data_IF_125917893983
#
_entry.id   IF_125917893983
#
_cell.length_a   1.000
_cell.length_b   1.000
_cell.length_c   1.000
_cell.angle_alpha   90.00
_cell.angle_beta   90.00
_cell.angle_gamma   90.00
#
_symmetry.space_group_name_H-M   'P 1'
#
loop_
_entity.id
_entity.type
_entity.pdbx_description
1 polymer ?
#
# COMPACT_ATOMS: atom_id res chain seq x y z
N UNK A 1 14.88 25.73 19.17
CA UNK A 1 14.67 24.30 18.31
C UNK A 1 12.98 23.91 18.93
N UNK A 2 12.33 23.63 17.99
CA UNK A 2 11.45 23.39 18.83
C UNK A 2 11.36 21.77 19.16
N UNK A 3 10.82 21.44 20.53
CA UNK A 3 10.87 20.00 20.47
C UNK A 3 9.52 19.25 19.81
N UNK A 4 10.09 18.35 18.46
CA UNK A 4 9.12 17.72 18.12
C UNK A 4 8.31 16.82 19.28
N UNK A 5 7.13 16.98 19.47
CA UNK A 5 5.97 16.95 19.78
C UNK A 5 6.44 15.07 20.16
N UNK A 6 6.50 14.17 20.49
CA UNK A 6 6.55 12.96 20.62
C UNK A 6 5.08 12.74 20.88
N UNK A 7 4.82 11.89 19.62
CA UNK A 7 3.57 11.20 19.47
C UNK A 7 3.62 10.11 20.79
N UNK A 8 2.20 9.83 21.34
CA UNK A 8 2.47 9.00 22.45
C UNK A 8 2.30 7.85 22.13
N UNK A 9 2.46 7.25 21.01
CA UNK A 9 2.58 5.94 20.78
C UNK A 9 3.71 5.51 20.11
N UNK A 10 4.57 4.39 20.16
CA UNK A 10 5.54 3.92 19.48
C UNK A 10 5.39 3.04 18.65
N UNK A 11 4.69 2.26 18.19
CA UNK A 11 3.93 1.43 17.31
C UNK A 11 2.85 1.97 16.69
N UNK A 12 2.93 2.40 15.17
CA UNK A 12 1.69 2.94 14.13
C UNK A 12 1.09 1.94 13.20
N UNK A 13 -0.08 1.17 12.75
CA UNK A 13 -0.53 0.34 12.44
C UNK A 13 -1.57 1.28 11.14
N UNK A 14 -0.69 1.39 9.93
CA UNK A 14 -1.29 2.43 8.85
C UNK A 14 -1.63 1.84 7.90
N UNK A 15 -3.76 1.68 8.05
CA UNK A 15 -4.19 1.08 7.01
C UNK A 15 -4.66 1.68 5.83
N UNK A 16 -4.51 1.69 4.42
CA UNK A 16 -4.74 1.67 3.11
C UNK A 16 -5.94 1.15 2.63
N UNK A 17 -6.93 1.76 2.49
CA UNK A 17 -8.00 0.88 1.25
C UNK A 17 -7.76 1.04 0.45
N UNK A 18 -8.65 0.36 -0.76
CA UNK A 18 -8.75 0.04 -2.07
C UNK A 18 -9.00 1.47 -2.71
N UNK A 19 -9.92 2.51 -2.29
CA UNK A 19 -10.59 3.45 -3.08
C UNK A 19 -9.35 4.34 -2.73
N UNK A 20 -8.56 4.65 -1.72
CA UNK A 20 -7.69 5.37 -1.56
C UNK A 20 -6.58 5.22 -2.29
N UNK A 21 -5.98 4.17 -2.26
CA UNK A 21 -5.07 3.19 -2.86
C UNK A 21 -5.36 3.96 -4.19
N UNK A 22 -6.57 3.79 -4.91
CA UNK A 22 -7.09 3.75 -6.72
C UNK A 22 -7.37 5.66 -7.18
N UNK A 23 -7.46 5.99 -5.77
CA UNK A 23 -7.88 7.44 -5.90
C UNK A 23 -8.92 8.03 -6.87
N UNK A 24 -10.05 6.35 -6.71
CA UNK A 24 -11.51 6.10 -6.88
C UNK A 24 -11.22 5.43 -8.70
N UNK A 25 -10.14 5.44 -9.20
CA UNK A 25 -10.24 4.54 -10.22
C UNK A 25 -9.87 3.47 -10.31
N UNK A 26 -9.60 2.34 -11.50
CA UNK A 26 -9.48 0.95 -11.61
C UNK A 26 -8.09 0.75 -11.61
N UNK A 27 -7.08 1.25 -10.90
CA UNK A 27 -5.71 0.96 -11.23
C UNK A 27 -5.62 1.69 -9.74
N UNK A 28 -4.14 1.17 -9.34
CA UNK A 28 -3.29 1.82 -8.20
C UNK A 28 -2.65 3.33 -8.60
N UNK A 29 -2.87 4.22 -8.13
CA UNK A 29 -2.38 5.67 -8.58
C UNK A 29 -1.11 5.91 -7.85
N UNK A 30 -0.10 5.78 -8.30
CA UNK A 30 1.36 5.61 -8.04
C UNK A 30 1.58 7.06 -7.08
N UNK A 31 0.72 7.96 -7.42
CA UNK A 31 1.29 9.71 -6.80
C UNK A 31 0.69 9.50 -5.33
N UNK A 32 -0.92 9.05 -5.05
CA UNK A 32 -1.63 8.99 -3.80
C UNK A 32 -0.66 8.04 -3.27
N UNK A 33 -0.40 6.39 -3.84
CA UNK A 33 0.44 5.77 -3.08
C UNK A 33 1.97 6.21 -2.58
N UNK A 34 2.90 6.97 -3.08
CA UNK A 34 4.11 7.66 -3.21
C UNK A 34 3.61 8.86 -2.00
N UNK A 35 2.66 9.78 -2.18
CA UNK A 35 2.27 10.46 -0.81
C UNK A 35 2.19 9.87 0.25
N UNK A 36 1.52 8.47 0.48
CA UNK A 36 1.41 7.94 1.62
C UNK A 36 2.43 7.49 2.17
N UNK A 37 3.30 6.58 0.95
CA UNK A 37 4.79 6.20 1.57
C UNK A 37 5.60 7.02 2.33
N UNK A 38 6.00 8.33 1.59
CA UNK A 38 6.72 9.72 2.30
C UNK A 38 5.68 9.49 3.53
N UNK A 39 4.91 10.12 4.01
CA UNK A 39 4.51 10.15 5.08
C UNK A 39 4.52 8.96 6.20
N UNK A 40 4.37 7.86 5.63
CA UNK A 40 5.31 6.39 7.02
C UNK A 40 6.61 6.27 6.99
N UNK A 41 7.27 7.31 6.14
CA UNK A 41 9.22 7.02 5.81
C UNK A 41 9.33 8.39 7.02
N UNK A 42 8.83 9.34 6.65
CA UNK A 42 8.91 10.04 7.87
C UNK A 42 8.43 10.01 8.97
N UNK A 43 7.51 9.24 9.33
CA UNK A 43 7.32 8.57 10.86
C UNK A 43 8.01 7.52 11.23
N UNK A 44 8.30 6.60 10.57
CA UNK A 44 9.69 5.81 10.84
C UNK A 44 10.83 6.23 10.96
N UNK A 45 11.68 7.54 10.15
CA UNK A 45 12.75 8.36 10.39
C UNK A 45 12.95 8.95 11.66
N UNK A 46 11.44 9.42 12.04
CA UNK A 46 11.38 9.92 14.12
C UNK A 46 11.57 8.59 15.02
N UNK A 47 12.06 7.27 14.52
CA UNK A 47 12.13 6.06 15.17
C UNK A 47 10.82 5.51 15.83
N UNK A 48 9.60 5.36 14.65
CA UNK A 48 8.05 4.65 15.41
C UNK A 48 8.69 3.65 14.41
N UNK A 49 7.45 2.86 15.47
CA UNK A 49 7.33 1.41 13.99
C UNK A 49 6.36 1.13 13.38
N UNK A 50 6.34 0.96 12.27
CA UNK A 50 5.61 1.47 11.33
C UNK A 50 4.72 0.07 10.69
N UNK A 51 3.44 -0.36 10.54
CA UNK A 51 3.00 -1.69 9.72
C UNK A 51 2.00 -1.15 9.00
N UNK A 52 2.41 -1.40 8.00
CA UNK A 52 1.10 -1.04 6.63
C UNK A 52 0.95 -1.91 6.75
N UNK A 53 -1.05 -2.40 6.71
CA UNK A 53 -1.91 -2.88 6.28
C UNK A 53 -2.76 -2.52 4.76
N UNK A 54 -2.68 -2.83 3.97
CA UNK A 54 -2.94 -2.93 2.57
C UNK A 54 -4.17 -3.51 1.97
N UNK A 55 -4.93 -2.96 1.31
CA UNK A 55 -5.77 -3.23 0.29
C UNK A 55 -5.43 -3.41 -1.09
N UNK A 56 -6.02 -3.25 -2.43
CA UNK A 56 -5.84 -2.91 -3.67
C UNK A 56 -5.28 -4.18 -4.59
N UNK A 57 -4.88 -5.48 -4.00
CA UNK A 57 -4.57 -6.62 -4.40
C UNK A 57 -5.32 -6.81 -5.85
N UNK A 58 -6.47 -6.88 -5.37
CA UNK A 58 -8.08 -7.49 -6.55
C UNK A 58 -8.01 -6.35 -7.41
N UNK A 59 -7.82 -4.66 -6.84
CA UNK A 59 -7.93 -3.57 -8.27
C UNK A 59 -6.19 -4.26 -9.15
N UNK A 60 -5.33 -4.22 -8.29
CA UNK A 60 -4.09 -4.28 -9.08
C UNK A 60 -4.14 -5.85 -10.18
N UNK A 61 -4.59 -6.76 -9.66
CA UNK A 61 -5.07 -7.59 -10.67
C UNK A 61 -6.13 -7.85 -11.71
N UNK A 62 -7.03 -7.23 -11.12
CA UNK A 62 -8.22 -6.46 -12.45
C UNK A 62 -7.46 -5.78 -13.74
N UNK A 63 -6.96 -4.70 -12.96
CA UNK A 63 -6.35 -3.99 -14.04
C UNK A 63 -5.08 -4.90 -15.06
N UNK A 64 -4.31 -5.75 -14.28
CA UNK A 64 -2.93 -6.59 -14.90
C UNK A 64 -3.98 -7.65 -15.74
N UNK A 65 -5.06 -8.35 -15.83
CA UNK A 65 -5.74 -8.95 -16.44
C UNK A 65 -6.79 -8.40 -17.19
N UNK A 66 -6.49 -6.94 -17.68
CA UNK A 66 -7.23 -6.49 -18.56
C UNK A 66 -9.19 -6.74 -18.28
N UNK A 67 -9.35 -6.86 -17.57
CA UNK A 67 -10.70 -6.98 -16.92
C UNK A 67 -11.61 -6.01 -16.81
N UNK A 68 -12.80 -5.17 -17.34
CA UNK A 68 -13.02 -4.42 -17.31
C UNK A 68 -14.23 -4.47 -16.69
N UNK A 69 -15.00 -5.60 -16.48
CA UNK A 69 -15.90 -6.17 -15.98
C UNK A 69 -16.04 -6.80 -14.81
N UNK A 70 -16.77 -6.09 -13.32
CA UNK A 70 -16.88 -6.92 -12.48
C UNK A 70 -17.12 -8.46 -12.29
N UNK A 71 -16.15 -9.28 -12.27
CA UNK A 71 -16.43 -10.57 -12.58
C UNK A 71 -16.72 -11.60 -11.33
N UNK A 72 -17.47 -11.72 -10.54
CA UNK A 72 -18.75 -12.39 -10.03
C UNK A 72 -17.90 -13.52 -8.94
N UNK A 73 -17.85 -14.11 -7.82
CA UNK A 73 -17.47 -15.42 -7.31
C UNK A 73 -16.12 -15.27 -6.24
N UNK A 74 -15.86 -15.96 -5.32
CA UNK A 74 -14.64 -15.92 -4.51
C UNK A 74 -13.28 -16.82 -5.28
N UNK A 75 -13.41 -17.78 -5.91
CA UNK A 75 -12.49 -18.16 -6.71
C UNK A 75 -11.65 -17.13 -7.34
N UNK A 76 -12.61 -16.21 -8.42
CA UNK A 76 -12.03 -15.06 -8.68
C UNK A 76 -11.31 -14.56 -8.10
N UNK A 77 -11.87 -13.65 -7.15
CA UNK A 77 -11.49 -12.72 -6.23
C UNK A 77 -9.94 -13.20 -5.88
N UNK A 78 -9.64 -14.71 -5.31
CA UNK A 78 -8.73 -15.19 -5.03
C UNK A 78 -7.89 -14.90 -6.39
N UNK A 79 -8.20 -15.40 -7.42
CA UNK A 79 -7.24 -15.35 -8.53
C UNK A 79 -6.77 -13.46 -8.90
N UNK A 80 -7.53 -12.92 -9.12
CA UNK A 80 -7.44 -11.24 -8.73
C UNK A 80 -6.49 -10.87 -7.57
N UNK A 81 -6.46 -11.16 -6.37
CA UNK A 81 -5.63 -10.99 -5.73
C UNK A 81 -3.89 -11.81 -6.27
N UNK A 82 -4.31 -13.16 -6.14
CA UNK A 82 -2.85 -13.48 -5.89
C UNK A 82 -2.10 -12.93 -7.60
N UNK A 83 -2.57 -12.82 -8.56
CA UNK A 83 -2.12 -11.56 -10.07
C UNK A 83 -1.80 -10.64 -9.28
N UNK A 84 -2.68 -10.10 -8.39
CA UNK A 84 -2.70 -8.60 -8.09
C UNK A 84 -1.57 -7.98 -7.12
N UNK A 85 -1.43 -9.00 -5.82
CA UNK A 85 -0.57 -9.10 -5.02
C UNK A 85 0.84 -9.08 -5.04
N UNK A 86 1.46 -9.65 -6.02
CA UNK A 86 3.13 -9.66 -6.29
C UNK A 86 3.08 -8.21 -7.10
N UNK A 87 2.24 -7.71 -7.88
CA UNK A 87 2.39 -6.32 -7.99
C UNK A 87 2.37 -4.53 -6.82
N UNK A 88 1.45 -5.52 -6.23
CA UNK A 88 0.86 -4.24 -4.90
C UNK A 88 2.18 -4.41 -4.21
N UNK A 89 3.11 -5.49 -4.02
CA UNK A 89 3.96 -5.17 -2.77
C UNK A 89 5.19 -4.66 -3.76
N UNK A 90 5.17 -5.04 -5.15
CA UNK A 90 6.61 -4.19 -6.08
C UNK A 90 6.31 -2.66 -5.95
N UNK A 91 5.45 -2.25 -6.08
CA UNK A 91 4.84 -0.92 -5.88
C UNK A 91 5.20 -0.33 -4.84
N UNK A 92 4.89 -0.86 -3.15
CA UNK A 92 5.75 -0.64 -2.34
C UNK A 92 6.95 -0.70 -1.89
N UNK A 93 7.85 -1.53 -2.98
CA UNK A 93 9.19 -1.67 -2.84
C UNK A 93 10.16 -0.41 -3.72
N UNK A 94 9.52 -0.31 -4.32
CA UNK A 94 9.92 0.87 -5.26
C UNK A 94 9.55 2.11 -5.04
N UNK A 95 8.61 2.11 -3.93
CA UNK A 95 8.24 3.73 -3.48
C UNK A 95 8.99 3.62 -1.98
N UNK A 96 9.45 2.68 -1.23
CA UNK A 96 9.71 2.79 0.40
C UNK A 96 11.58 2.45 -0.03
N UNK A 97 11.66 1.61 -1.30
CA UNK A 97 13.24 2.04 -1.72
C UNK A 97 13.73 4.14 -1.78
N UNK A 98 12.93 4.43 -2.36
CA UNK A 98 13.38 5.97 -2.49
C UNK A 98 13.82 6.31 -1.43
N UNK A 99 13.59 6.18 -0.18
CA UNK A 99 13.37 6.21 1.11
C UNK A 99 14.62 5.90 1.96
N UNK A 100 15.21 4.64 1.09
CA UNK A 100 15.95 3.76 1.58
C UNK A 100 15.29 2.75 3.12
N UNK A 101 13.92 2.34 2.92
CA UNK A 101 13.43 1.63 3.84
C UNK A 101 12.93 0.05 3.36
N UNK A 102 13.53 -0.73 3.67
CA UNK A 102 13.62 -2.63 3.48
C UNK A 102 12.15 -2.53 3.62
N UNK A 103 10.77 -3.34 3.20
CA UNK A 103 10.25 -3.85 3.36
C UNK A 103 9.82 -5.12 3.39
N UNK A 104 9.03 -6.20 4.06
CA UNK A 104 8.81 -7.42 3.88
C UNK A 104 6.99 -7.32 3.60
N UNK A 105 6.72 -8.47 2.93
CA UNK A 105 5.33 -9.06 2.54
C UNK A 105 5.05 -10.15 3.68
N UNK A 106 4.06 -9.79 4.68
CA UNK A 106 3.53 -10.86 5.78
C UNK A 106 2.17 -11.71 4.66
N UNK A 107 2.91 -13.46 4.51
CA UNK A 107 1.46 -14.01 4.05
C UNK A 107 0.89 -14.81 4.89
#
# INVERSE_FOLDING_TARGET
MAKASSLPYHRIVAKFGTKLLTGGGDRLNQAIMSSLVAQVAQLHQQGLELIVVSSGAIASGRYKLGLTKEVRGIPFKQVLASVGQGRLMYAYEQLFSQHNITVAQLY
#
